data_IF_926279996482
#
_entry.id   IF_926279996482
#
_cell.length_a   1.000
_cell.length_b   1.000
_cell.length_c   1.000
_cell.angle_alpha   90.00
_cell.angle_beta   90.00
_cell.angle_gamma   90.00
#
_symmetry.space_group_name_H-M   'P 1'
#
loop_
_entity.id
_entity.type
_entity.pdbx_description
1 polymer ?
#
# COMPACT_ATOMS: atom_id res chain seq x y z
N UNK A 1 -20.98 -6.29 4.28
CA UNK A 1 -20.23 -6.28 3.07
C UNK A 1 -18.76 -6.64 3.23
N UNK A 2 -18.07 -6.74 4.51
CA UNK A 2 -17.10 -7.15 4.92
C UNK A 2 -16.96 -9.14 4.51
N UNK A 3 -18.38 -9.70 4.91
CA UNK A 3 -18.31 -11.15 4.82
C UNK A 3 -17.92 -11.22 2.93
N UNK A 4 -18.26 -10.68 1.91
CA UNK A 4 -18.25 -11.00 0.37
C UNK A 4 -16.69 -10.83 0.12
N UNK A 5 -16.09 -10.22 0.21
CA UNK A 5 -14.69 -9.39 0.14
C UNK A 5 -13.69 -11.22 0.49
N UNK A 6 -14.12 -11.69 1.89
CA UNK A 6 -13.71 -12.65 2.62
C UNK A 6 -13.59 -14.09 1.91
N UNK A 7 -14.77 -14.33 1.15
CA UNK A 7 -15.19 -15.51 0.05
C UNK A 7 -14.28 -15.49 -0.39
N UNK A 8 -14.16 -14.54 -1.57
CA UNK A 8 -13.13 -14.12 -2.60
C UNK A 8 -11.54 -14.62 -2.21
N UNK A 9 -11.34 -14.16 -1.29
CA UNK A 9 -9.59 -14.58 -1.15
C UNK A 9 -9.52 -15.71 -0.27
N UNK A 10 -10.40 -16.66 0.11
CA UNK A 10 -10.12 -17.39 1.34
C UNK A 10 -9.88 -18.84 0.38
N UNK A 11 -10.80 -19.08 -0.99
CA UNK A 11 -10.39 -19.94 -2.21
C UNK A 11 -9.23 -19.56 -2.63
N UNK A 12 -8.38 -18.61 -2.31
CA UNK A 12 -7.13 -18.56 -3.57
C UNK A 12 -5.76 -19.80 -3.05
N UNK A 13 -6.32 -20.92 -3.72
CA UNK A 13 -5.84 -22.35 -2.78
C UNK A 13 -4.49 -22.40 -4.09
N UNK A 14 -3.80 -21.62 -4.59
CA UNK A 14 -2.55 -21.80 -5.61
C UNK A 14 -1.47 -20.24 -4.96
N UNK A 15 -0.18 -20.47 -6.08
CA UNK A 15 0.26 -19.74 -5.91
C UNK A 15 -0.20 -18.29 -7.39
N UNK A 16 -0.83 -19.14 -8.46
CA UNK A 16 -0.88 -18.61 -9.65
C UNK A 16 -2.72 -17.63 -9.04
N UNK A 17 -3.85 -19.06 -8.19
CA UNK A 17 -4.57 -17.42 -7.84
C UNK A 17 -3.84 -16.22 -7.32
N UNK A 18 -3.29 -16.03 -6.17
CA UNK A 18 -2.76 -15.15 -5.60
C UNK A 18 -2.47 -14.08 -6.47
N UNK A 19 -1.45 -14.46 -7.46
CA UNK A 19 -0.78 -14.19 -8.38
C UNK A 19 -1.90 -12.88 -9.08
N UNK A 20 -2.79 -13.78 -9.70
CA UNK A 20 -4.05 -13.68 -10.72
C UNK A 20 -4.34 -12.15 -9.61
N UNK A 21 -4.80 -12.73 -8.35
CA UNK A 21 -5.73 -11.69 -7.21
C UNK A 21 -4.99 -10.78 -7.23
N UNK A 22 -3.63 -10.65 -6.89
CA UNK A 22 -2.85 -9.26 -6.33
C UNK A 22 -2.93 -8.52 -7.78
N UNK A 23 -2.02 -8.78 -8.67
CA UNK A 23 -2.10 -8.31 -10.18
C UNK A 23 -3.84 -7.46 -10.55
N UNK A 24 -4.59 -8.15 -10.31
CA UNK A 24 -6.32 -7.68 -10.76
C UNK A 24 -6.20 -6.20 -10.00
N UNK A 25 -6.01 -6.34 -8.43
CA UNK A 25 -5.78 -5.21 -7.41
C UNK A 25 -4.87 -4.13 -7.93
N UNK A 26 -4.03 -4.54 -8.59
CA UNK A 26 -2.61 -3.77 -9.37
C UNK A 26 -3.36 -2.41 -10.17
N UNK A 27 -4.07 -3.69 -11.61
CA UNK A 27 -4.76 -3.37 -12.59
C UNK A 27 -5.48 -2.22 -12.66
N UNK A 28 -6.54 -2.37 -11.68
CA UNK A 28 -7.58 -2.11 -10.96
C UNK A 28 -7.25 -0.39 -10.43
N UNK A 29 -6.52 -0.48 -9.32
CA UNK A 29 -5.95 0.49 -8.95
C UNK A 29 -5.10 1.84 -9.79
N UNK A 30 -4.50 1.04 -10.83
CA UNK A 30 -3.92 2.07 -11.56
C UNK A 30 -4.55 2.64 -12.77
N UNK A 31 -5.49 1.79 -13.10
CA UNK A 31 -6.74 2.26 -14.01
C UNK A 31 -7.25 3.77 -13.68
N UNK A 32 -7.93 3.77 -12.10
CA UNK A 32 -8.09 4.75 -11.65
C UNK A 32 -7.17 5.53 -11.68
N UNK A 33 -6.22 5.71 -11.41
CA UNK A 33 -5.36 7.01 -11.22
C UNK A 33 -5.23 7.19 -12.75
N UNK A 34 -4.45 6.71 -13.63
CA UNK A 34 -4.48 7.62 -15.20
C UNK A 34 -6.09 8.09 -15.67
N UNK A 35 -6.88 7.70 -15.00
CA UNK A 35 -8.41 8.17 -15.48
C UNK A 35 -8.11 9.81 -14.38
N UNK A 36 -7.97 9.45 -13.49
CA UNK A 36 -8.09 10.97 -12.41
C UNK A 36 -6.74 11.77 -12.87
N UNK A 37 -6.03 11.18 -13.65
CA UNK A 37 -4.48 12.30 -14.23
C UNK A 37 -4.95 13.10 -15.49
N UNK A 38 -5.55 12.24 -16.24
CA UNK A 38 -6.33 12.65 -17.28
C UNK A 38 -7.22 13.53 -17.33
N UNK A 39 -8.14 13.75 -16.20
CA UNK A 39 -8.68 14.71 -15.62
C UNK A 39 -8.19 16.10 -14.95
N UNK A 40 -7.02 15.22 -14.05
CA UNK A 40 -6.63 16.60 -13.95
C UNK A 40 -5.27 17.66 -14.50
N UNK A 41 -5.41 17.31 -15.78
CA UNK A 41 -4.48 17.62 -16.84
C UNK A 41 -5.36 18.57 -18.14
N UNK A 42 -6.27 17.73 -18.15
CA UNK A 42 -6.98 17.79 -19.02
C UNK A 42 -8.60 19.16 -18.81
N UNK A 43 -8.89 19.17 -17.86
CA UNK A 43 -10.72 19.45 -17.23
C UNK A 43 -10.14 19.88 -15.63
N UNK A 44 -9.31 20.60 -15.15
CA UNK A 44 -9.03 20.89 -14.01
C UNK A 44 -10.31 21.71 -13.22
N UNK A 45 -10.99 21.50 -11.77
CA UNK A 45 -12.02 21.72 -11.31
C UNK A 45 -13.34 21.72 -12.11
N UNK A 46 -13.66 20.40 -12.67
CA UNK A 46 -14.92 19.78 -13.47
C UNK A 46 -15.39 19.06 -12.70
N UNK A 47 -17.08 19.08 -12.58
CA UNK A 47 -17.85 17.87 -11.75
C UNK A 47 -17.31 16.46 -12.19
N UNK A 48 -16.66 16.10 -13.08
CA UNK A 48 -16.16 15.05 -13.58
C UNK A 48 -15.22 14.91 -12.82
N UNK A 49 -14.10 15.26 -12.37
CA UNK A 49 -12.88 15.47 -11.83
C UNK A 49 -13.17 15.08 -10.19
N UNK A 50 -14.17 15.80 -10.24
CA UNK A 50 -14.69 15.18 -8.67
C UNK A 50 -15.24 13.94 -8.52
N UNK A 51 -16.39 13.43 -9.66
CA UNK A 51 -16.49 12.30 -9.75
C UNK A 51 -15.13 10.97 -10.03
N UNK A 52 -14.10 11.42 -10.28
CA UNK A 52 -13.07 10.89 -10.18
C UNK A 52 -11.99 10.79 -8.84
N UNK A 53 -12.13 11.60 -8.20
CA UNK A 53 -11.90 11.45 -7.15
C UNK A 53 -12.56 10.79 -5.91
N UNK A 54 -13.95 10.62 -5.87
CA UNK A 54 -14.66 10.26 -5.51
C UNK A 54 -14.56 8.66 -5.52
N UNK A 55 -14.22 7.86 -6.79
CA UNK A 55 -14.02 7.08 -7.54
C UNK A 55 -12.80 6.32 -7.09
N UNK A 56 -11.93 7.13 -6.89
CA UNK A 56 -10.11 6.66 -6.15
C UNK A 56 -10.32 6.44 -4.76
N UNK A 57 -10.64 7.12 -3.99
CA UNK A 57 -11.10 7.28 -2.74
C UNK A 57 -12.05 5.93 -2.37
N UNK A 58 -13.16 5.42 -3.01
CA UNK A 58 -13.73 4.29 -3.11
C UNK A 58 -13.37 3.11 -3.23
N UNK A 59 -11.98 2.83 -4.38
CA UNK A 59 -11.11 1.66 -5.36
C UNK A 59 -10.01 1.67 -3.92
N UNK A 60 -9.54 3.00 -3.37
CA UNK A 60 -8.45 2.90 -2.30
C UNK A 60 -8.75 1.78 -1.31
N UNK A 61 -10.11 2.28 -0.25
CA UNK A 61 -10.71 1.69 0.75
C UNK A 61 -11.72 0.14 0.28
N UNK A 62 -11.53 0.23 -0.70
CA UNK A 62 -12.13 -1.67 -1.61
C UNK A 62 -10.67 -2.10 -1.35
N UNK A 63 -9.78 -1.56 -1.69
CA UNK A 63 -8.64 -2.05 -1.75
C UNK A 63 -8.17 -2.75 -0.75
N UNK A 64 -7.98 -1.50 0.49
CA UNK A 64 -7.57 -1.83 1.57
C UNK A 64 -8.26 -2.99 2.19
N UNK A 65 -9.31 -3.04 1.73
CA UNK A 65 -10.12 -4.67 2.80
C UNK A 65 -9.36 -5.48 2.40
N UNK A 66 -9.52 -5.73 0.86
CA UNK A 66 -9.01 -6.78 0.47
C UNK A 66 -7.81 -7.36 0.40
N UNK A 67 -6.44 -6.97 0.57
CA UNK A 67 -5.02 -6.55 0.77
C UNK A 67 -5.14 -6.80 2.58
N UNK A 68 -5.87 -6.39 3.17
CA UNK A 68 -5.93 -6.54 4.35
C UNK A 68 -5.67 -7.80 5.03
N UNK A 69 -7.01 -8.21 4.45
CA UNK A 69 -8.21 -9.55 4.79
C UNK A 69 -6.75 -10.48 3.92
N UNK A 70 -5.99 -10.49 2.78
CA UNK A 70 -5.27 -11.06 2.03
C UNK A 70 -4.12 -11.18 3.05
N UNK A 71 -3.19 -10.45 3.44
CA UNK A 71 -1.89 -10.11 4.29
C UNK A 71 -2.34 -11.32 5.23
N UNK A 72 -3.20 -11.05 6.37
CA UNK A 72 -3.43 -11.59 7.38
C UNK A 72 -3.83 -13.38 7.22
N UNK A 73 -4.34 -14.03 5.93
CA UNK A 73 -4.43 -14.89 5.98
C UNK A 73 -2.87 -15.88 5.26
N UNK A 74 -2.59 -15.23 4.26
CA UNK A 74 -1.02 -15.27 3.52
C UNK A 74 0.12 -14.84 3.54
N UNK A 75 -0.12 -13.83 4.28
CA UNK A 75 1.49 -13.16 4.80
C UNK A 75 1.70 -12.05 3.61
N UNK A 76 3.04 -11.68 3.49
CA UNK A 76 3.41 -10.69 2.71
C UNK A 76 3.69 -11.63 1.10
N UNK A 77 3.58 -11.44 -0.22
CA UNK A 77 3.69 -12.12 -1.26
C UNK A 77 5.36 -12.33 -1.66
N UNK A 78 6.05 -13.08 -1.56
CA UNK A 78 7.51 -12.94 -1.96
C UNK A 78 7.70 -12.71 -3.18
N UNK A 79 8.80 -12.14 -3.67
CA UNK A 79 9.66 -12.19 -5.22
C UNK A 79 9.99 -13.13 -5.82
N UNK A 80 10.21 -14.37 -4.74
CA UNK A 80 10.56 -15.45 -5.09
C UNK A 80 9.61 -16.26 -6.09
N UNK A 81 8.30 -16.39 -5.74
CA UNK A 81 7.20 -16.87 -5.87
C UNK A 81 6.28 -16.16 -6.44
N UNK A 82 6.62 -14.89 -6.46
CA UNK A 82 5.16 -13.60 -7.12
C UNK A 82 5.91 -12.85 -7.69
N UNK A 83 5.13 -12.28 -9.25
CA UNK A 83 5.79 -11.37 -9.95
C UNK A 83 6.02 -10.16 -9.14
N UNK A 84 7.05 -9.19 -9.45
CA UNK A 84 7.15 -7.90 -9.47
C UNK A 84 6.17 -7.34 -8.84
N UNK A 85 4.71 -7.04 -10.04
CA UNK A 85 3.70 -6.41 -9.84
C UNK A 85 2.95 -6.73 -8.54
N UNK A 86 2.66 -8.48 -8.70
CA UNK A 86 2.14 -8.97 -7.53
C UNK A 86 2.36 -8.63 -6.33
N UNK A 87 3.69 -8.99 -5.85
CA UNK A 87 4.67 -8.57 -4.77
C UNK A 87 4.65 -7.25 -4.26
N UNK A 88 4.30 -6.11 -5.19
CA UNK A 88 4.70 -4.95 -4.97
C UNK A 88 3.13 -4.62 -4.49
N UNK A 89 2.07 -4.86 -4.86
CA UNK A 89 0.74 -4.93 -4.87
C UNK A 89 0.32 -4.36 -3.14
N UNK A 90 0.66 -5.33 -2.19
CA UNK A 90 0.36 -4.86 -0.91
C UNK A 90 0.77 -3.54 -0.21
N UNK A 91 2.12 -3.78 -0.83
CA UNK A 91 2.78 -2.34 -0.44
C UNK A 91 2.21 -1.11 -0.90
N UNK A 92 1.79 -1.66 -2.38
CA UNK A 92 1.08 0.16 -2.99
C UNK A 92 -0.42 0.48 -2.38
N UNK A 93 -0.82 -0.41 -1.87
CA UNK A 93 -2.60 -0.30 -1.41
C UNK A 93 -2.18 -0.03 -0.01
N UNK A 94 -1.19 -0.89 0.88
CA UNK A 94 -0.88 0.33 2.24
C UNK A 94 -0.15 1.50 1.88
N UNK A 95 0.46 2.01 1.36
CA UNK A 95 1.23 3.91 1.15
C UNK A 95 0.24 4.42 0.50
N UNK A 96 -0.69 4.24 -0.17
CA UNK A 96 -2.63 4.94 -0.93
C UNK A 96 -2.87 5.20 0.72
N UNK A 97 -3.28 4.37 1.56
CA UNK A 97 -4.04 4.67 2.32
C UNK A 97 -3.84 4.95 3.89
N UNK A 98 -2.32 4.91 4.13
CA UNK A 98 -1.58 5.76 5.13
C UNK A 98 -2.56 6.60 5.89
N UNK A 99 -2.75 6.73 7.01
CA UNK A 99 -3.54 7.65 8.05
C UNK A 99 -4.67 7.42 7.81
N UNK A 100 -5.09 6.64 6.95
CA UNK A 100 -6.77 6.87 6.76
C UNK A 100 -7.44 5.96 7.90
N UNK A 101 -6.45 4.62 8.26
CA UNK A 101 -7.38 4.17 9.75
C UNK A 101 -6.27 3.53 10.26
N UNK A 102 -5.70 4.23 11.77
CA UNK A 102 -4.58 4.22 12.55
C UNK A 102 -4.74 2.77 12.97
N UNK A 103 -4.71 1.88 13.05
CA UNK A 103 -4.76 0.64 13.33
C UNK A 103 -4.25 -0.52 12.37
N UNK A 104 -4.45 0.25 11.01
CA UNK A 104 -4.03 -0.76 9.95
C UNK A 104 -2.39 -0.57 9.84
N UNK A 105 -1.38 0.65 9.63
CA UNK A 105 -1.31 1.12 9.92
C UNK A 105 0.29 0.25 10.50
N UNK A 106 -0.24 0.56 11.99
CA UNK A 106 0.49 -0.15 12.95
C UNK A 106 0.31 -1.70 13.16
N UNK A 107 -0.55 -2.42 12.33
CA UNK A 107 -0.69 -4.12 12.07
C UNK A 107 0.30 -4.26 11.21
N UNK A 108 0.33 -3.44 9.80
CA UNK A 108 1.47 -3.82 8.81
C UNK A 108 2.51 -3.47 8.58
N UNK A 109 2.86 -2.08 9.62
CA UNK A 109 3.91 -1.78 9.26
C UNK A 109 5.51 -2.80 9.34
N UNK A 110 4.87 -3.49 10.64
CA UNK A 110 5.91 -4.48 10.60
C UNK A 110 6.23 -5.46 9.71
N UNK A 111 4.85 -6.09 9.39
CA UNK A 111 5.32 -6.73 7.89
C UNK A 111 6.15 -6.20 6.40
N UNK A 112 5.74 -4.76 6.03
CA UNK A 112 6.27 -4.52 5.49
C UNK A 112 8.08 -4.46 5.85
N UNK A 113 8.54 -3.69 7.48
CA UNK A 113 10.08 -4.13 7.53
C UNK A 113 10.29 -5.11 7.56
N UNK A 114 10.06 -6.62 7.73
CA UNK A 114 10.38 -8.07 7.17
C UNK A 114 10.22 -8.38 5.91
N UNK A 115 9.34 -7.89 5.29
CA UNK A 115 9.31 -7.48 3.60
C UNK A 115 10.47 -7.31 2.85
N UNK A 116 10.72 -5.48 3.50
CA UNK A 116 12.44 -5.44 2.80
C UNK A 116 13.42 -6.14 3.48
N UNK A 117 13.58 -6.55 4.73
CA UNK A 117 14.96 -7.29 5.18
C UNK A 117 14.76 -8.97 4.06
N UNK A 118 13.87 -9.39 3.91
CA UNK A 118 13.62 -9.99 3.03
C UNK A 118 13.81 -9.88 0.95
N UNK A 119 14.24 -8.60 0.87
CA UNK A 119 14.25 -7.89 -0.19
C UNK A 119 12.75 -7.92 -1.46
N UNK A 120 11.95 -8.44 -0.51
CA UNK A 120 10.53 -8.18 -1.15
C UNK A 120 9.81 -6.90 -1.82
N UNK A 121 10.66 -6.14 -0.65
CA UNK A 121 9.97 -5.00 -0.84
C UNK A 121 11.37 -4.03 -0.74
N UNK A 122 11.87 -2.57 -1.67
CA UNK A 122 12.79 -1.97 -1.83
C UNK A 122 12.87 -1.22 -1.43
N UNK A 123 14.32 -0.42 -0.77
CA UNK A 123 14.75 0.41 0.27
C UNK A 123 13.68 1.66 -0.03
N UNK A 124 13.44 2.33 -1.38
CA UNK A 124 12.66 3.88 -1.56
C UNK A 124 10.90 3.51 -0.89
N UNK A 125 10.79 2.07 -1.47
CA UNK A 125 9.25 1.89 -0.94
C UNK A 125 9.19 1.94 0.09
N UNK A 126 9.94 1.23 0.88
CA UNK A 126 9.99 1.38 2.94
C UNK A 126 10.01 2.60 3.22
N UNK A 127 11.10 3.12 2.82
CA UNK A 127 11.24 4.73 3.52
C UNK A 127 10.04 5.33 2.97
N UNK A 128 9.56 5.68 1.72
CA UNK A 128 8.36 6.61 1.93
C UNK A 128 6.98 5.81 2.56
N UNK A 129 6.54 4.76 2.73
CA UNK A 129 5.78 4.56 3.49
C UNK A 129 5.74 5.14 4.80
N UNK A 130 7.35 4.70 5.29
CA UNK A 130 7.06 4.87 7.04
C UNK A 130 7.60 6.31 7.17
N UNK A 131 7.98 7.29 6.26
CA UNK A 131 7.88 8.64 6.46
C UNK A 131 6.27 9.06 6.59
N UNK A 132 5.52 8.22 5.36
CA UNK A 132 3.87 8.90 5.64
C UNK A 132 3.03 8.40 6.95
N UNK A 133 3.80 6.94 7.13
CA UNK A 133 3.24 6.77 8.66
C UNK A 133 3.90 7.59 9.64
N UNK A 134 4.87 8.04 9.91
CA UNK A 134 5.30 8.69 11.20
C UNK A 134 4.64 10.26 10.81
N UNK A 135 4.50 10.88 10.11
CA UNK A 135 3.62 11.99 9.52
C UNK A 135 2.58 11.62 10.07
N UNK A 136 1.85 10.31 10.07
CA UNK A 136 0.01 10.54 10.33
C UNK A 136 0.14 10.19 12.29
N UNK A 137 1.56 9.37 12.53
CA UNK A 137 1.44 8.98 13.55
C UNK A 137 1.80 10.00 14.77
N UNK A 138 2.70 10.74 14.71
CA UNK A 138 3.59 11.68 15.14
C UNK A 138 2.81 13.14 14.56
N UNK A 139 1.81 13.43 13.83
CA UNK A 139 1.63 14.66 13.36
C UNK A 139 2.48 15.94 12.80
N UNK A 140 3.39 15.25 12.68
CA UNK A 140 4.83 16.52 12.34
C UNK A 140 5.68 15.47 10.93
N UNK A 141 5.86 16.24 10.17
CA UNK A 141 6.80 15.89 8.88
C UNK A 141 7.93 15.32 9.62
N UNK A 142 8.53 14.00 8.94
CA UNK A 142 9.84 13.95 8.97
C UNK A 142 10.70 14.71 8.48
N UNK A 143 11.64 15.42 9.63
CA UNK A 143 13.16 16.41 9.25
C UNK A 143 13.98 15.65 9.40
N UNK A 144 14.74 15.51 7.75
CA UNK A 144 16.30 14.76 8.09
C UNK A 144 17.19 15.79 8.40
N UNK A 145 17.47 15.38 9.37
CA UNK A 145 19.32 16.00 9.46
C UNK A 145 19.80 15.97 7.93
N UNK A 146 20.64 16.76 7.64
CA UNK A 146 21.58 16.95 6.35
C UNK A 146 22.44 15.97 6.08
N UNK A 147 22.65 14.99 6.70
CA UNK A 147 23.62 13.85 7.09
C UNK A 147 23.66 12.71 6.97
N UNK A 148 22.48 12.01 7.25
CA UNK A 148 22.14 10.30 7.34
C UNK A 148 21.88 10.26 5.78
N UNK A 149 22.41 8.41 5.19
CA UNK A 149 21.86 7.29 4.44
C UNK A 149 20.27 7.35 4.22
N UNK A 150 20.19 7.15 3.24
CA UNK A 150 18.44 6.29 3.25
C UNK A 150 18.22 5.43 3.93
N UNK A 151 19.45 4.44 4.52
CA UNK A 151 19.07 3.37 4.66
C UNK A 151 19.58 3.56 6.71
N UNK A 152 19.78 4.90 7.40
CA UNK A 152 19.84 5.36 8.64
C UNK A 152 18.69 6.22 9.00
N UNK A 153 17.82 6.98 7.50
CA UNK A 153 16.86 7.67 7.90
C UNK A 153 15.46 6.06 8.54
N UNK A 154 15.85 4.77 7.22
CA UNK A 154 14.87 3.64 7.85
C UNK A 154 15.11 3.63 9.07
N UNK A 155 16.23 2.57 9.59
CA UNK A 155 16.45 2.49 10.95
C UNK A 155 15.97 3.29 11.96
N UNK A 156 15.85 4.87 11.66
CA UNK A 156 15.47 6.07 12.57
C UNK A 156 13.95 5.94 12.33
N UNK A 157 13.30 5.71 11.53
CA UNK A 157 11.84 5.50 11.47
C UNK A 157 11.47 4.07 12.06
N UNK A 158 12.30 3.09 11.92
CA UNK A 158 11.54 1.96 12.46
C UNK A 158 11.87 2.44 13.91
N UNK A 159 13.04 2.79 14.30
CA UNK A 159 13.07 2.91 16.13
C UNK A 159 11.82 4.18 16.75
N UNK A 160 11.95 4.63 15.85
CA UNK A 160 10.96 6.01 16.21
C UNK A 160 9.15 5.59 16.36
N UNK A 161 8.80 4.97 15.00
CA UNK A 161 7.29 4.24 15.04
C UNK A 161 7.35 2.94 15.94
N UNK A 162 8.87 2.24 16.75
CA UNK A 162 8.54 1.06 17.49
C UNK A 162 8.07 0.03 17.04
N UNK A 163 8.63 -0.45 15.33
CA UNK A 163 8.68 -1.43 14.78
C UNK A 163 9.98 -2.58 14.64
#
# INVERSE_FOLDING_TARGET
MMDIFVTEIIDLNSVEDKEFFLCNINDLDQKVRHELRDCETLKFGSLECAEYKLNENKTDLENLTKITAYLRLYGYPSKKDFSEKASNTPWLVLHHNVGTATNIDKEFAPLLVEAYRKNDITLVNLHWYLKRYFYSYMGRPYERTTQTSETEDIEFLIRELKL
#
